data_IF_560993308834
#
_entry.id   IF_560993308834
#
_cell.length_a   1.000
_cell.length_b   1.000
_cell.length_c   1.000
_cell.angle_alpha   90.00
_cell.angle_beta   90.00
_cell.angle_gamma   90.00
#
_symmetry.space_group_name_H-M   'P 1'
#
loop_
_entity.id
_entity.type
_entity.pdbx_description
1 polymer ?
#
# COMPACT_ATOMS: atom_id res chain seq x y z
N UNK A 1 -3.43 -5.84 -16.24
CA UNK A 1 -3.06 -4.68 -15.35
C UNK A 1 -4.42 -4.87 -13.73
N UNK A 2 -3.84 -5.26 -12.88
CA UNK A 2 -4.90 -5.37 -11.88
C UNK A 2 -5.63 -3.92 -11.34
N UNK A 3 -7.12 -3.94 -11.09
CA UNK A 3 -7.55 -3.02 -10.39
C UNK A 3 -8.37 -3.42 -9.29
N UNK A 4 -8.38 -2.74 -8.00
CA UNK A 4 -8.99 -3.25 -6.90
C UNK A 4 -10.27 -3.24 -7.32
N UNK A 5 -11.22 -4.06 -6.50
CA UNK A 5 -12.55 -3.96 -6.45
C UNK A 5 -13.13 -4.45 -5.29
N UNK A 6 -13.89 -4.30 -4.52
CA UNK A 6 -14.50 -4.58 -3.31
C UNK A 6 -13.59 -4.61 -2.32
N UNK A 7 -14.17 -5.24 -0.81
CA UNK A 7 -13.38 -5.18 -0.14
C UNK A 7 -12.05 -5.73 -0.01
N UNK A 8 -11.15 -4.46 0.21
CA UNK A 8 -9.53 -4.45 0.86
C UNK A 8 -8.93 -5.25 2.37
N UNK A 9 -9.41 -6.26 2.59
CA UNK A 9 -8.95 -6.15 4.58
C UNK A 9 -7.54 -5.64 4.74
N UNK A 10 -7.21 -4.90 5.60
CA UNK A 10 -6.30 -4.39 6.24
C UNK A 10 -5.89 -5.50 7.43
N UNK A 11 -4.64 -6.44 7.10
CA UNK A 11 -3.78 -7.15 8.17
C UNK A 11 -2.97 -6.22 9.02
N UNK A 12 -3.36 -6.93 10.05
CA UNK A 12 -1.79 -6.40 11.20
C UNK A 12 -1.36 -7.60 11.10
N UNK A 13 0.09 -7.12 11.16
CA UNK A 13 1.50 -8.04 11.60
C UNK A 13 1.20 -8.62 12.76
N UNK A 14 1.66 -10.14 12.70
CA UNK A 14 1.91 -10.76 13.87
C UNK A 14 2.97 -10.63 14.40
N UNK A 15 3.31 -10.49 15.89
CA UNK A 15 4.21 -10.53 16.89
C UNK A 15 4.38 -11.33 18.13
N UNK A 16 5.60 -12.31 18.51
CA UNK A 16 5.47 -12.77 19.53
C UNK A 16 5.49 -12.28 20.91
N UNK A 17 5.52 -12.69 22.03
CA UNK A 17 5.91 -12.32 23.09
C UNK A 17 7.17 -11.38 23.85
N UNK A 18 8.14 -11.62 22.05
CA UNK A 18 9.01 -10.81 22.71
C UNK A 18 9.44 -9.49 21.63
N UNK A 19 8.46 -9.49 20.84
CA UNK A 19 8.16 -8.72 19.80
C UNK A 19 9.02 -9.42 18.38
N UNK A 20 9.27 -10.50 18.76
CA UNK A 20 9.67 -10.97 16.74
C UNK A 20 8.62 -11.44 15.96
N UNK A 21 8.95 -11.18 14.76
CA UNK A 21 7.51 -11.82 14.13
C UNK A 21 7.32 -13.71 14.14
N UNK A 22 6.25 -13.24 14.49
CA UNK A 22 5.42 -14.18 14.36
C UNK A 22 5.00 -14.79 13.03
N UNK A 23 5.86 -15.01 11.93
CA UNK A 23 5.30 -15.76 10.74
C UNK A 23 4.42 -16.89 10.62
N UNK A 24 4.47 -17.41 11.50
CA UNK A 24 3.17 -18.69 11.40
C UNK A 24 1.95 -18.19 11.94
N UNK A 25 1.67 -17.36 12.93
CA UNK A 25 0.58 -16.72 13.01
C UNK A 25 0.11 -15.75 11.82
N UNK A 26 1.30 -14.77 11.34
CA UNK A 26 0.34 -14.72 10.17
C UNK A 26 -0.34 -15.29 9.51
N UNK A 27 0.59 -16.35 8.87
CA UNK A 27 -0.28 -17.43 7.84
C UNK A 27 -1.61 -18.24 8.34
N UNK A 28 -2.03 -18.02 9.54
CA UNK A 28 -3.46 -18.84 10.51
C UNK A 28 -4.31 -17.40 10.12
N UNK A 29 -3.77 -16.20 10.52
CA UNK A 29 -4.15 -15.17 9.87
C UNK A 29 -5.05 -14.96 8.72
N UNK A 30 -3.79 -14.86 7.90
CA UNK A 30 -4.20 -15.24 5.86
C UNK A 30 -5.29 -15.73 6.29
N UNK A 31 -5.57 -17.70 6.68
CA UNK A 31 -6.32 -18.70 6.70
C UNK A 31 -7.47 -18.39 6.97
N UNK A 32 -8.07 -17.29 8.22
CA UNK A 32 -9.04 -16.43 8.51
C UNK A 32 -9.74 -16.05 7.80
N UNK A 33 -8.66 -15.02 7.16
CA UNK A 33 -9.55 -14.04 5.71
C UNK A 33 -9.82 -14.71 4.68
N UNK A 34 -9.31 -15.51 4.31
CA UNK A 34 -10.10 -16.54 3.15
C UNK A 34 -11.25 -17.07 3.58
N UNK A 35 -11.37 -17.92 5.07
CA UNK A 35 -12.32 -18.69 5.36
C UNK A 35 -13.62 -17.60 5.45
N UNK A 36 -13.23 -16.13 6.11
CA UNK A 36 -14.01 -15.16 5.92
C UNK A 36 -15.03 -14.49 4.69
N UNK A 37 -14.47 -15.10 3.74
CA UNK A 37 -14.64 -14.95 2.12
C UNK A 37 -13.65 -13.60 1.74
N UNK A 38 -12.81 -13.23 2.47
CA UNK A 38 -12.57 -11.72 2.17
C UNK A 38 -11.43 -12.30 0.78
N UNK A 39 -11.12 -11.42 -0.27
CA UNK A 39 -11.00 -11.96 -1.54
C UNK A 39 -9.66 -11.04 -2.30
N UNK A 40 -9.28 -9.90 -1.31
CA UNK A 40 -8.38 -9.10 -1.46
C UNK A 40 -7.66 -8.47 0.07
N UNK A 41 -6.16 -9.04 0.06
CA UNK A 41 -5.76 -8.17 1.25
C UNK A 41 -4.94 -7.50 1.50
N UNK A 42 -4.54 -6.48 2.22
CA UNK A 42 -3.73 -5.84 2.25
C UNK A 42 -2.75 -5.85 3.32
N UNK A 43 -1.62 -6.04 3.23
CA UNK A 43 -0.77 -6.58 4.48
C UNK A 43 0.42 -5.49 4.16
N UNK A 44 1.15 -5.17 5.34
CA UNK A 44 1.98 -4.00 5.75
C UNK A 44 1.64 -2.99 5.45
N UNK A 45 0.15 -2.20 5.36
CA UNK A 45 -0.40 -1.23 5.51
C UNK A 45 -0.12 -0.79 6.72
N UNK A 46 -0.79 0.64 6.76
CA UNK A 46 -0.64 1.55 8.76
C UNK A 46 -0.90 0.48 9.79
N UNK A 47 -1.93 -0.34 9.56
CA UNK A 47 -2.12 -0.95 10.62
C UNK A 47 -1.49 -2.41 10.22
N UNK A 48 -0.27 -2.46 9.49
CA UNK A 48 0.45 -4.03 9.73
C UNK A 48 2.05 -3.37 10.06
N UNK A 49 2.03 -1.86 10.55
CA UNK A 49 2.99 -1.85 11.43
C UNK A 49 4.26 -1.39 10.15
N UNK A 50 4.58 -1.44 8.93
CA UNK A 50 5.34 -1.83 8.09
C UNK A 50 6.54 -0.74 8.50
N UNK A 51 6.07 0.32 8.82
CA UNK A 51 6.94 1.49 8.94
C UNK A 51 7.69 1.60 10.25
N UNK A 52 7.05 0.18 11.33
CA UNK A 52 8.18 0.03 11.59
C UNK A 52 9.20 -0.80 11.94
N UNK A 53 9.56 -1.72 11.25
CA UNK A 53 10.09 -2.57 10.51
C UNK A 53 11.31 -2.20 9.94
N UNK A 54 12.28 -3.45 10.23
CA UNK A 54 13.46 -3.36 8.97
C UNK A 54 13.08 -3.61 7.59
N UNK A 55 13.83 -3.68 7.03
CA UNK A 55 13.70 -4.15 5.45
C UNK A 55 13.30 -5.54 5.27
N UNK A 56 14.14 -6.05 5.63
CA UNK A 56 14.31 -7.49 6.22
C UNK A 56 13.21 -8.07 6.76
N UNK A 57 12.67 -7.25 8.05
CA UNK A 57 10.86 -8.07 8.62
C UNK A 57 9.92 -7.72 7.58
N UNK A 58 9.96 -6.66 6.53
CA UNK A 58 9.05 -6.44 5.80
C UNK A 58 9.38 -7.59 4.76
N UNK A 59 10.32 -7.90 4.08
CA UNK A 59 10.39 -8.70 3.25
C UNK A 59 10.06 -10.11 3.23
N UNK A 60 10.20 -10.59 4.62
CA UNK A 60 10.14 -11.83 5.61
C UNK A 60 8.70 -11.98 5.51
N UNK A 61 8.04 -10.80 6.01
CA UNK A 61 6.36 -10.85 5.96
C UNK A 61 5.63 -11.04 4.41
N UNK A 62 6.35 -10.39 3.42
CA UNK A 62 5.92 -9.93 2.06
C UNK A 62 6.09 -12.06 1.43
N UNK A 63 7.21 -12.88 2.00
CA UNK A 63 7.69 -13.97 1.04
C UNK A 63 6.16 -15.23 2.53
N UNK A 64 6.54 -14.88 3.47
CA UNK A 64 5.19 -15.58 4.05
C UNK A 64 3.56 -15.65 3.71
N UNK A 65 3.54 -14.14 3.52
CA UNK A 65 2.11 -13.65 2.65
C UNK A 65 1.88 -14.68 1.65
N UNK A 66 3.32 -14.21 1.13
CA UNK A 66 2.82 -15.47 -0.68
C UNK A 66 2.65 -16.48 -1.11
N UNK A 67 3.25 -17.46 0.11
CA UNK A 67 3.18 -18.89 0.74
C UNK A 67 1.45 -19.37 1.03
N UNK A 68 0.61 -18.10 1.54
CA UNK A 68 -0.91 -18.29 1.87
C UNK A 68 -1.79 -17.32 1.16
N UNK A 69 -1.06 -16.92 -0.51
CA UNK A 69 -1.74 -16.14 -1.09
C UNK A 69 -2.80 -16.55 -1.94
N UNK A 70 -2.62 -18.05 -2.09
CA UNK A 70 -3.40 -18.95 -3.32
C UNK A 70 -5.27 -18.64 -3.05
N UNK A 71 -5.60 -18.27 -4.22
CA UNK A 71 -7.02 -17.32 -4.32
C UNK A 71 -7.11 -16.47 -3.52
N UNK A 72 -6.09 -14.97 -3.46
CA UNK A 72 -6.27 -14.09 -3.30
C UNK A 72 -5.64 -13.16 -3.79
N UNK A 73 -6.08 -11.76 -3.85
CA UNK A 73 -5.11 -10.54 -4.41
C UNK A 73 -4.72 -10.61 -3.19
N UNK A 74 -3.34 -9.65 -3.32
CA UNK A 74 -2.57 -9.09 -2.76
C UNK A 74 -1.69 -7.96 -3.29
N UNK A 75 -2.27 -7.10 -1.89
CA UNK A 75 -1.53 -5.65 -2.27
C UNK A 75 -0.69 -5.83 -1.00
N UNK A 76 0.32 -5.41 -1.52
CA UNK A 76 1.75 -4.88 -0.18
C UNK A 76 1.57 -3.26 -0.09
N UNK A 77 1.64 -2.95 1.01
CA UNK A 77 1.89 -1.49 1.69
C UNK A 77 3.71 -1.22 1.49
N UNK A 78 4.16 -0.54 0.71
CA UNK A 78 6.03 0.05 0.33
C UNK A 78 5.57 1.64 1.32
N UNK A 79 5.76 1.10 2.81
CA UNK A 79 5.40 2.93 3.75
C UNK A 79 6.83 2.60 4.37
N UNK A 80 8.27 2.32 4.06
CA UNK A 80 9.26 2.70 4.55
C UNK A 80 9.71 4.38 4.59
N UNK A 81 10.33 4.42 5.39
CA UNK A 81 10.62 5.77 5.72
C UNK A 81 11.14 6.63 4.69
N UNK A 82 12.09 5.97 3.80
CA UNK A 82 13.37 6.29 2.94
C UNK A 82 12.33 5.66 1.06
N UNK A 83 12.89 6.67 0.06
CA UNK A 83 12.55 6.31 -1.13
C UNK A 83 13.31 5.28 -1.67
N UNK A 84 14.28 5.13 -1.36
CA UNK A 84 15.04 3.81 -1.65
C UNK A 84 14.58 2.45 -1.20
N UNK A 85 14.16 2.62 0.03
CA UNK A 85 13.50 1.69 0.91
C UNK A 85 12.13 0.80 0.28
N UNK A 86 11.09 2.35 -0.21
CA UNK A 86 10.09 2.00 -0.93
C UNK A 86 10.45 0.88 -2.11
N UNK A 87 11.49 1.71 -2.93
CA UNK A 87 11.24 1.56 -4.10
C UNK A 87 11.49 -0.46 -3.69
N UNK A 88 13.02 -0.71 -2.91
CA UNK A 88 13.07 -1.98 -2.45
C UNK A 88 12.09 -2.38 -2.39
N UNK A 89 11.01 -2.64 -1.44
CA UNK A 89 9.69 -2.81 -0.85
C UNK A 89 8.74 -3.11 -2.56
N UNK A 90 8.98 -2.21 -3.49
CA UNK A 90 8.24 -2.39 -4.69
C UNK A 90 8.73 -3.50 -5.71
N UNK A 91 10.20 -3.78 -5.67
CA UNK A 91 10.59 -4.26 -6.76
C UNK A 91 10.48 -5.57 -5.88
N UNK A 92 10.56 -6.33 -4.75
CA UNK A 92 10.51 -7.08 -3.64
C UNK A 92 8.86 -7.72 -4.30
N UNK A 93 8.04 -6.98 -3.78
CA UNK A 93 6.66 -7.49 -3.91
C UNK A 93 6.27 -7.80 -5.59
N UNK A 94 7.15 -7.14 -6.70
CA UNK A 94 6.51 -7.67 -8.38
C UNK A 94 7.47 -8.86 -8.41
N UNK A 95 8.85 -9.36 -8.13
CA UNK A 95 9.73 -10.46 -7.85
C UNK A 95 8.37 -11.79 -6.63
N UNK A 96 7.89 -11.61 -5.82
CA UNK A 96 6.88 -12.17 -5.66
C UNK A 96 5.70 -12.18 -6.16
N UNK A 97 5.24 -11.37 -7.39
CA UNK A 97 4.22 -11.78 -7.99
C UNK A 97 2.72 -11.21 -7.32
N UNK A 98 2.87 -10.40 -5.93
CA UNK A 98 1.80 -9.54 -5.53
C UNK A 98 0.84 -8.81 -7.02
N UNK A 99 -0.18 -8.39 -6.74
CA UNK A 99 -1.06 -7.80 -7.60
C UNK A 99 -0.90 -5.89 -7.63
N UNK A 100 -0.69 -5.58 -6.70
CA UNK A 100 -0.28 -4.19 -5.92
C UNK A 100 0.25 -3.62 -5.32
N UNK A 101 0.94 -2.41 -5.26
CA UNK A 101 1.70 -1.67 -4.06
C UNK A 101 1.16 -0.49 -3.18
N UNK A 102 0.78 -0.12 -2.51
CA UNK A 102 0.57 0.63 -1.70
C UNK A 102 1.29 1.68 -1.59
N UNK A 103 1.67 2.69 -1.92
CA UNK A 103 2.59 3.68 -1.88
C UNK A 103 1.94 5.37 -1.00
N UNK A 104 2.58 6.27 -0.12
CA UNK A 104 2.11 7.38 0.08
C UNK A 104 3.08 8.18 0.00
N UNK A 105 3.74 9.90 0.18
CA UNK A 105 3.79 11.11 0.24
C UNK A 105 4.75 10.86 1.51
N UNK A 106 6.40 11.04 1.19
CA UNK A 106 7.35 10.59 2.20
C UNK A 106 6.76 11.18 3.95
N UNK A 107 6.60 10.37 4.65
CA UNK A 107 6.39 11.21 5.93
C UNK A 107 7.71 11.60 7.02
N UNK A 108 6.41 12.89 7.56
CA UNK A 108 7.77 13.80 8.50
C UNK A 108 8.22 14.87 7.46
N UNK A 109 7.89 15.14 6.42
CA UNK A 109 8.35 15.89 5.20
C UNK A 109 7.35 16.79 5.00
N UNK A 110 7.09 17.93 4.76
CA UNK A 110 6.06 18.22 3.88
C UNK A 110 6.35 18.42 2.29
N UNK A 111 6.40 17.67 1.71
CA UNK A 111 6.69 17.91 0.42
C UNK A 111 5.33 18.81 -0.51
N UNK A 112 6.01 19.38 -1.84
CA UNK A 112 4.93 20.54 -2.70
C UNK A 112 4.43 19.07 -3.23
N UNK A 113 3.24 19.63 -3.96
CA UNK A 113 2.53 18.65 -5.06
C UNK A 113 3.43 17.78 -5.90
N UNK A 114 4.22 18.97 -6.35
CA UNK A 114 4.89 18.86 -7.44
C UNK A 114 6.41 17.70 -6.83
N UNK A 115 6.54 17.79 -5.85
CA UNK A 115 7.69 16.75 -5.18
C UNK A 115 7.17 15.56 -5.18
N UNK A 116 5.72 15.03 -4.41
CA UNK A 116 4.66 14.09 -4.63
C UNK A 116 4.69 13.39 -5.60
N UNK A 117 4.26 14.45 -6.83
CA UNK A 117 4.16 13.43 -8.00
C UNK A 117 5.39 13.11 -8.35
N UNK A 118 6.40 13.91 -8.27
CA UNK A 118 7.82 13.26 -8.97
C UNK A 118 8.12 11.78 -7.99
N UNK A 119 7.97 11.80 -6.68
CA UNK A 119 8.12 11.09 -6.34
C UNK A 119 7.31 9.34 -6.96
N UNK A 120 6.08 9.67 -7.25
CA UNK A 120 5.13 8.78 -6.98
C UNK A 120 5.70 8.22 -8.99
N UNK A 121 5.71 8.93 -9.56
CA UNK A 121 6.45 8.65 -11.21
C UNK A 121 7.70 7.85 -11.18
N UNK A 122 8.26 8.12 -9.72
CA UNK A 122 9.63 7.29 -9.59
C UNK A 122 9.40 5.85 -9.50
N UNK A 123 8.26 5.77 -8.22
CA UNK A 123 7.69 4.43 -8.22
C UNK A 123 7.49 4.05 -8.80
N UNK A 124 6.81 4.33 -10.03
CA UNK A 124 5.74 3.94 -11.41
C UNK A 124 7.16 3.28 -12.46
N UNK A 125 8.45 3.43 -12.09
CA UNK A 125 9.45 3.36 -13.40
C UNK A 125 9.37 1.56 -12.95
N UNK A 126 9.42 1.40 -11.54
CA UNK A 126 9.50 -0.36 -11.14
C UNK A 126 8.65 -0.97 -11.67
N UNK A 127 6.91 -0.77 -12.87
CA UNK A 127 6.35 -1.08 -13.31
C UNK A 127 5.62 -2.36 -12.70
N UNK A 128 4.90 -1.82 -11.50
CA UNK A 128 3.80 -2.43 -10.38
C UNK A 128 2.83 -1.62 -10.28
N UNK A 129 1.55 -2.15 -10.43
CA UNK A 129 0.38 -1.63 -9.85
C UNK A 129 0.23 -0.86 -8.79
N UNK A 130 -0.01 0.62 -8.44
CA UNK A 130 0.34 1.38 -7.16
C UNK A 130 -1.03 1.83 -7.36
N UNK A 131 -1.47 1.93 -5.62
CA UNK A 131 -2.57 2.45 -5.05
C UNK A 131 -1.82 3.73 -3.58
N UNK A 132 -2.46 4.82 -4.55
CA UNK A 132 -1.74 5.90 -4.17
C UNK A 132 -2.50 6.70 -2.56
N UNK A 133 -1.97 6.41 -1.54
CA UNK A 133 -2.28 6.66 -0.21
C UNK A 133 -2.18 8.17 -0.22
N UNK A 134 -3.88 8.76 0.23
CA UNK A 134 -3.61 9.80 0.86
C UNK A 134 -4.16 9.94 2.68
N UNK A 135 -3.42 10.24 3.45
CA UNK A 135 -3.35 10.41 4.86
C UNK A 135 -3.15 11.34 5.72
N UNK A 136 -2.79 12.24 5.42
CA UNK A 136 -2.83 13.59 5.95
C UNK A 136 -2.43 13.23 7.67
N UNK A 137 -3.03 12.68 8.23
CA UNK A 137 -2.31 12.29 9.48
C UNK A 137 -1.61 11.71 9.78
N UNK A 138 -0.98 10.91 8.76
CA UNK A 138 0.77 10.50 9.27
C UNK A 138 1.72 10.58 7.90
N UNK A 139 1.22 11.47 6.67
CA UNK A 139 2.01 11.76 6.38
C UNK A 139 2.57 13.63 6.14
N UNK A 140 1.92 14.05 7.07
CA UNK A 140 1.85 15.60 7.00
C UNK A 140 1.35 16.37 5.36
N UNK A 141 0.84 15.56 4.24
CA UNK A 141 0.72 16.25 3.50
C UNK A 141 -1.10 15.69 3.20
N UNK A 142 -1.48 16.75 2.56
CA UNK A 142 -2.83 16.34 1.97
C UNK A 142 -2.89 16.54 0.48
N UNK A 143 -3.58 15.68 -0.27
CA UNK A 143 -3.69 15.41 -1.59
C UNK A 143 -4.71 16.79 -1.96
N UNK A 144 -4.74 17.05 -2.85
CA UNK A 144 -5.91 18.00 -3.73
C UNK A 144 -6.56 17.30 -4.76
N UNK A 145 -7.66 17.38 -5.23
CA UNK A 145 -8.22 16.46 -6.19
C UNK A 145 -7.56 16.68 -7.42
N UNK A 146 -6.69 17.89 -7.06
CA UNK A 146 -6.02 18.60 -8.85
C UNK A 146 -4.63 17.45 -8.82
N UNK A 147 -3.97 17.37 -7.49
CA UNK A 147 -2.75 16.20 -7.98
C UNK A 147 -3.35 14.58 -7.78
N UNK A 148 -4.34 14.28 -7.61
CA UNK A 148 -5.44 13.05 -7.95
C UNK A 148 -5.61 12.86 -9.30
N UNK A 149 -5.82 13.55 -9.95
CA UNK A 149 -6.11 13.64 -11.48
C UNK A 149 -4.94 13.92 -12.27
N UNK A 150 -3.99 14.07 -11.89
CA UNK A 150 -2.21 14.39 -12.50
C UNK A 150 -1.73 12.87 -12.28
N UNK A 151 -1.84 12.23 -10.94
CA UNK A 151 -1.28 10.99 -10.67
C UNK A 151 -2.05 10.15 -11.55
N UNK A 152 -3.43 10.03 -11.87
CA UNK A 152 -4.20 9.14 -12.45
C UNK A 152 -3.64 9.02 -13.80
N UNK A 153 -3.16 10.04 -14.91
CA UNK A 153 -2.40 9.83 -15.54
C UNK A 153 -1.22 8.72 -16.14
N UNK A 154 -1.02 8.56 -15.09
CA UNK A 154 0.61 7.58 -14.59
C UNK A 154 -0.11 6.26 -14.88
N UNK A 155 -0.02 5.46 -16.08
CA UNK A 155 -0.45 4.03 -16.55
C UNK A 155 -0.20 2.96 -14.93
N UNK A 156 0.37 3.23 -14.22
CA UNK A 156 0.49 2.02 -13.02
C UNK A 156 -0.50 2.52 -11.90
N UNK A 157 -0.39 3.79 -11.82
CA UNK A 157 -1.16 4.70 -10.81
C UNK A 157 -2.63 3.66 -10.73
N UNK A 158 -3.39 2.73 -10.70
CA UNK A 158 -4.65 1.88 -10.09
C UNK A 158 -5.75 1.95 -9.81
N UNK A 159 -5.17 3.32 -8.19
CA UNK A 159 -6.22 3.56 -7.68
C UNK A 159 -5.73 4.75 -6.21
N UNK A 160 -6.63 5.42 -5.85
CA UNK A 160 -6.35 6.08 -3.94
C UNK A 160 -7.26 5.17 -2.75
N UNK A 161 -6.42 5.14 -2.37
CA UNK A 161 -7.30 4.89 -0.73
C UNK A 161 -6.92 6.51 -0.42
N UNK A 162 -8.13 6.79 -0.07
CA UNK A 162 -8.59 8.02 0.69
C UNK A 162 -8.66 7.79 2.09
N UNK A 163 -7.86 8.74 3.19
CA UNK A 163 -8.24 8.21 4.70
C UNK A 163 -8.48 9.75 5.09
N UNK A 164 -8.14 10.86 4.46
CA UNK A 164 -8.55 12.16 5.06
C UNK A 164 -9.76 12.56 6.04
N UNK A 165 -10.82 11.60 5.51
CA UNK A 165 -12.04 11.92 6.21
C UNK A 165 -12.74 13.30 5.67
N UNK A 166 -12.08 13.78 4.16
CA UNK A 166 -12.91 15.00 3.51
C UNK A 166 -13.54 14.55 2.52
N UNK A 167 -15.07 14.16 3.07
CA UNK A 167 -15.73 13.87 1.71
C UNK A 167 -15.98 15.03 0.21
N UNK A 168 -15.72 15.80 0.79
CA UNK A 168 -16.06 16.97 -0.75
C UNK A 168 -14.90 16.87 -1.63
N UNK A 169 -13.68 16.25 -0.75
CA UNK A 169 -12.27 16.02 -1.65
C UNK A 169 -12.97 14.58 -2.47
N UNK A 170 -13.53 13.59 -1.50
CA UNK A 170 -13.80 12.25 -1.77
C UNK A 170 -14.62 12.39 -3.41
N UNK A 171 -15.40 13.07 -3.23
CA UNK A 171 -16.56 13.68 -4.45
C UNK A 171 -15.85 13.77 -5.58
N UNK A 172 -14.93 15.16 -5.03
CA UNK A 172 -14.21 15.46 -6.54
C UNK A 172 -13.46 14.64 -7.37
N UNK A 173 -12.89 13.82 -6.00
CA UNK A 173 -12.05 12.52 -6.91
C UNK A 173 -12.65 11.68 -7.77
N UNK A 174 -13.82 11.48 -6.92
CA UNK A 174 -14.65 10.61 -7.80
C UNK A 174 -15.23 10.89 -9.22
N UNK A 175 -15.43 12.14 -9.05
CA UNK A 175 -16.13 12.94 -11.07
C UNK A 175 -14.90 13.28 -11.85
N UNK A 176 -13.82 13.23 -11.00
CA UNK A 176 -12.57 13.57 -11.90
C UNK A 176 -11.78 12.12 -12.11
N UNK A 177 -11.71 11.18 -11.80
CA UNK A 177 -10.96 10.00 -11.67
C UNK A 177 -12.41 8.98 -11.34
N UNK A 178 -13.09 8.22 -12.46
CA UNK A 178 -14.18 7.24 -12.61
C UNK A 178 -13.89 5.82 -12.31
N UNK A 179 -12.46 5.39 -12.58
CA UNK A 179 -11.92 4.34 -12.46
C UNK A 179 -11.39 3.87 -12.05
#
# INVERSE_FOLDING_TARGET
MYYPKGVIASMGTCFDSSGALDLPGLGKNIEFQKKAGIKTICVLGGTGEAASMSREERHAVMEETMRHADGLHIVFGALAGTPADVKADIAKAKELGADAVMVMATPFVRPSERDVERLIREYATVGMPLIVFNTPSRSAFRMSAALVKRLNNIDEVVGIKESSGDMVLFQDIRVDCPH
#
